data_IF_099973074383
#
_entry.id   IF_099973074383
#
_cell.length_a   1.000
_cell.length_b   1.000
_cell.length_c   1.000
_cell.angle_alpha   90.00
_cell.angle_beta   90.00
_cell.angle_gamma   90.00
#
_symmetry.space_group_name_H-M   'P 1'
#
loop_
_entity.id
_entity.type
_entity.pdbx_description
1 polymer ?
#
# COMPACT_ATOMS: atom_id res chain seq x y z
N UNK A 1 15.74 30.84 0.64
CA UNK A 1 15.65 30.73 -0.60
C UNK A 1 14.34 29.60 -1.18
N UNK A 2 13.54 30.50 -1.25
CA UNK A 2 12.15 29.54 -1.34
C UNK A 2 11.60 29.33 -2.81
N UNK A 3 11.80 27.92 -3.32
CA UNK A 3 11.46 26.97 -4.76
C UNK A 3 9.62 27.99 -4.82
N UNK A 4 9.87 28.25 -5.94
CA UNK A 4 8.33 28.69 -6.06
C UNK A 4 7.05 27.45 -6.38
N UNK A 5 6.18 27.29 -5.82
CA UNK A 5 5.07 26.19 -6.01
C UNK A 5 5.33 26.20 -7.39
N UNK A 6 5.13 25.26 -8.06
CA UNK A 6 4.41 24.90 -9.30
C UNK A 6 2.89 25.85 -9.89
N UNK A 7 2.51 26.58 -10.81
CA UNK A 7 1.68 27.36 -10.96
C UNK A 7 0.23 26.03 -11.46
N UNK A 8 -1.34 26.01 -10.69
CA UNK A 8 -1.86 24.81 -10.39
C UNK A 8 -2.71 25.41 -11.99
N UNK A 9 -2.87 24.40 -12.58
CA UNK A 9 -3.45 24.52 -14.09
C UNK A 9 -5.03 24.68 -13.66
N UNK A 10 -5.57 25.98 -14.29
CA UNK A 10 -6.81 26.10 -14.17
C UNK A 10 -7.87 25.25 -14.86
N UNK A 11 -7.84 24.31 -15.87
CA UNK A 11 -8.37 23.87 -16.78
C UNK A 11 -9.34 22.55 -16.07
N UNK A 12 -9.02 22.52 -14.93
CA UNK A 12 -9.79 21.27 -14.30
C UNK A 12 -11.34 21.62 -12.91
N UNK A 13 -11.03 23.03 -13.40
CA UNK A 13 -12.52 23.34 -12.55
C UNK A 13 -13.72 23.42 -13.79
N UNK A 14 -14.28 22.30 -14.09
CA UNK A 14 -15.82 21.49 -14.67
C UNK A 14 -16.53 22.90 -13.69
N UNK A 15 -17.09 24.08 -14.59
CA UNK A 15 -17.95 25.10 -14.09
C UNK A 15 -19.40 24.15 -13.46
N UNK A 16 -19.58 24.47 -12.47
CA UNK A 16 -20.52 23.64 -11.55
C UNK A 16 -21.84 24.55 -11.57
N UNK A 17 -21.75 25.38 -12.40
CA UNK A 17 -23.48 25.97 -13.48
C UNK A 17 -24.33 25.20 -13.36
N UNK A 18 -25.64 24.99 -12.17
CA UNK A 18 -26.90 25.18 -12.47
C UNK A 18 -27.42 24.17 -11.62
N UNK A 19 -28.00 24.58 -10.67
CA UNK A 19 -29.09 24.10 -9.82
C UNK A 19 -29.88 23.36 -10.32
N UNK A 20 -29.71 21.85 -10.47
CA UNK A 20 -31.06 21.39 -10.51
C UNK A 20 -31.62 20.59 -8.97
N UNK A 21 -33.06 20.42 -9.07
CA UNK A 21 -34.05 20.36 -8.85
C UNK A 21 -33.87 18.76 -7.81
N UNK A 22 -33.50 18.89 -6.62
CA UNK A 22 -32.96 17.75 -5.62
C UNK A 22 -34.49 16.70 -6.12
N UNK A 23 -34.87 16.73 -6.91
CA UNK A 23 -36.16 15.77 -7.00
C UNK A 23 -35.66 14.64 -7.91
N UNK A 24 -35.15 13.53 -7.78
CA UNK A 24 -35.33 12.09 -8.69
C UNK A 24 -34.77 11.46 -9.83
N UNK A 25 -33.25 12.08 -10.29
CA UNK A 25 -32.54 12.02 -11.42
C UNK A 25 -31.20 12.38 -10.59
N UNK A 26 -30.39 11.23 -10.32
CA UNK A 26 -28.92 11.30 -10.26
C UNK A 26 -28.02 11.82 -11.26
N UNK A 27 -27.87 13.09 -10.95
CA UNK A 27 -27.13 14.17 -11.36
C UNK A 27 -26.04 13.23 -12.09
N UNK A 28 -25.69 13.31 -13.66
CA UNK A 28 -25.22 12.70 -14.67
C UNK A 28 -23.47 12.75 -14.38
N UNK A 29 -23.11 13.89 -13.52
CA UNK A 29 -21.97 13.67 -13.17
C UNK A 29 -21.37 13.31 -12.30
N UNK A 30 -22.23 12.61 -11.10
CA UNK A 30 -22.44 11.57 -10.10
C UNK A 30 -22.09 9.71 -11.24
N UNK A 31 -22.53 9.73 -12.01
CA UNK A 31 -22.54 8.43 -12.42
C UNK A 31 -21.37 8.25 -13.13
N UNK A 32 -21.05 9.46 -14.20
CA UNK A 32 -19.31 9.54 -14.71
C UNK A 32 -18.29 9.46 -13.45
N UNK A 33 -18.66 9.55 -12.62
CA UNK A 33 -17.40 9.84 -11.66
C UNK A 33 -16.99 8.55 -11.41
N UNK A 34 -18.28 7.46 -11.12
CA UNK A 34 -18.79 6.12 -10.57
C UNK A 34 -17.92 5.21 -12.16
N UNK A 35 -18.63 5.60 -13.42
CA UNK A 35 -17.82 5.05 -14.06
C UNK A 35 -16.17 5.14 -14.78
N UNK A 36 -15.52 6.01 -14.14
CA UNK A 36 -14.71 6.32 -14.86
C UNK A 36 -13.72 5.13 -13.53
N UNK A 37 -14.27 4.37 -12.55
CA UNK A 37 -13.35 3.46 -11.83
C UNK A 37 -13.27 2.14 -12.50
N UNK A 38 -14.43 2.19 -13.35
CA UNK A 38 -14.69 0.47 -13.71
C UNK A 38 -13.62 0.00 -14.52
N UNK A 39 -13.03 0.76 -15.64
CA UNK A 39 -12.03 0.26 -16.16
C UNK A 39 -10.40 0.03 -15.67
N UNK A 40 -9.84 1.12 -14.48
CA UNK A 40 -8.85 0.82 -13.73
C UNK A 40 -9.28 -0.89 -12.50
N UNK A 41 -10.49 -0.69 -12.06
CA UNK A 41 -10.81 -1.94 -11.45
C UNK A 41 -10.64 -3.36 -12.30
N UNK A 42 -11.31 -3.35 -13.39
CA UNK A 42 -10.78 -4.45 -14.12
C UNK A 42 -9.63 -5.02 -14.97
N UNK A 43 -8.62 -3.37 -15.32
CA UNK A 43 -7.35 -3.72 -15.50
C UNK A 43 -6.72 -4.43 -14.21
N UNK A 44 -7.02 -3.90 -13.04
CA UNK A 44 -6.33 -4.19 -11.45
C UNK A 44 -6.30 -5.11 -12.00
N UNK A 45 -7.48 -6.24 -11.89
CA UNK A 45 -7.63 -7.74 -11.34
C UNK A 45 -7.37 -8.65 -12.52
N UNK A 46 -6.85 -8.53 -13.27
CA UNK A 46 -6.04 -8.52 -14.53
C UNK A 46 -4.34 -9.40 -13.83
N UNK A 47 -4.23 -8.96 -12.31
CA UNK A 47 -2.86 -9.05 -11.88
C UNK A 47 -3.44 -9.86 -10.35
N UNK A 48 -4.85 -11.19 -10.65
CA UNK A 48 -4.69 -11.88 -9.10
C UNK A 48 -4.11 -12.96 -9.29
N UNK A 49 -3.27 -12.95 -10.26
CA UNK A 49 -2.46 -13.97 -10.12
C UNK A 49 -1.40 -13.70 -9.09
N UNK A 50 -0.61 -12.73 -9.39
CA UNK A 50 0.20 -11.87 -9.01
C UNK A 50 -0.10 -11.54 -7.03
N UNK A 51 -1.69 -10.97 -6.93
CA UNK A 51 -1.84 -10.79 -6.19
C UNK A 51 -2.51 -12.18 -5.01
N UNK A 52 -2.80 -13.02 -5.63
CA UNK A 52 -2.56 -14.56 -4.42
C UNK A 52 -1.29 -14.84 -4.28
N UNK A 53 -0.02 -14.77 -5.25
CA UNK A 53 1.47 -15.43 -5.04
C UNK A 53 1.69 -14.31 -4.04
N UNK A 54 1.49 -12.97 -3.85
CA UNK A 54 2.07 -12.31 -2.76
C UNK A 54 1.27 -12.79 -2.01
N UNK A 55 -0.12 -13.18 -1.11
CA UNK A 55 -0.61 -13.06 -0.20
C UNK A 55 -0.49 -15.07 0.29
N UNK A 56 -0.03 -15.75 -0.98
CA UNK A 56 0.37 -16.50 -0.01
C UNK A 56 1.71 -16.88 0.44
N UNK A 57 2.98 -16.03 -0.06
CA UNK A 57 4.46 -15.69 0.65
C UNK A 57 3.74 -14.91 2.03
N UNK A 58 2.69 -14.30 1.95
CA UNK A 58 2.62 -13.25 3.53
C UNK A 58 2.54 -14.22 3.97
N UNK A 59 1.79 -15.29 3.68
CA UNK A 59 0.88 -16.26 5.17
C UNK A 59 1.65 -16.89 5.09
N UNK A 60 2.85 -17.83 4.38
CA UNK A 60 4.09 -18.22 5.05
C UNK A 60 4.76 -17.72 5.86
N UNK A 61 4.90 -15.93 5.70
CA UNK A 61 6.01 -15.50 6.69
C UNK A 61 5.27 -15.09 8.19
N UNK A 62 3.94 -14.79 8.21
CA UNK A 62 3.49 -15.06 9.09
C UNK A 62 3.53 -16.27 10.02
N UNK A 63 3.17 -17.38 9.19
CA UNK A 63 3.45 -18.37 9.66
C UNK A 63 4.40 -19.11 10.38
N UNK A 64 5.35 -18.69 9.95
CA UNK A 64 6.64 -18.69 10.51
C UNK A 64 7.07 -17.63 11.66
N UNK A 65 6.02 -17.05 12.19
CA UNK A 65 6.43 -15.96 13.39
C UNK A 65 7.06 -14.64 12.74
N UNK A 66 6.56 -14.13 11.66
CA UNK A 66 6.96 -12.98 10.80
C UNK A 66 5.99 -11.66 11.16
N UNK A 67 5.82 -10.46 11.08
CA UNK A 67 4.95 -9.48 10.54
C UNK A 67 5.05 -8.44 9.91
N UNK A 68 4.45 -8.11 9.88
CA UNK A 68 3.98 -6.85 8.64
C UNK A 68 4.64 -5.52 9.11
N UNK A 69 5.57 -5.30 8.10
CA UNK A 69 5.87 -3.81 8.34
C UNK A 69 5.70 -3.23 7.01
N UNK A 70 4.89 -1.85 7.75
CA UNK A 70 4.31 -1.03 6.50
C UNK A 70 4.57 0.24 6.16
N UNK A 71 4.95 0.95 5.06
CA UNK A 71 5.16 2.01 5.04
C UNK A 71 5.21 3.26 3.89
N UNK A 72 5.29 4.36 3.92
CA UNK A 72 4.31 4.90 2.77
C UNK A 72 4.89 7.06 2.96
N UNK A 73 4.54 7.29 2.70
CA UNK A 73 4.79 9.39 2.74
C UNK A 73 3.88 9.61 2.19
N UNK A 74 3.24 10.79 2.87
CA UNK A 74 2.07 11.66 2.27
C UNK A 74 0.55 10.82 2.41
N UNK A 75 -0.05 10.79 1.30
CA UNK A 75 -1.48 9.82 1.64
C UNK A 75 -1.40 8.38 1.93
N UNK A 76 -0.06 7.94 1.09
CA UNK A 76 0.23 6.71 1.57
C UNK A 76 0.63 6.28 3.23
N UNK A 77 0.53 7.41 3.77
CA UNK A 77 1.32 7.04 5.05
C UNK A 77 -0.73 6.75 5.61
N UNK A 78 -1.24 7.14 5.69
CA UNK A 78 -2.59 7.02 6.44
C UNK A 78 -2.79 5.37 6.02
N UNK A 79 -2.39 4.99 4.74
CA UNK A 79 -2.72 3.63 4.58
C UNK A 79 -1.77 2.87 5.09
N UNK A 80 -0.81 2.97 5.54
CA UNK A 80 0.35 2.32 5.68
C UNK A 80 -0.19 2.06 7.31
N UNK A 81 -0.68 3.25 8.32
CA UNK A 81 -1.31 2.85 9.73
C UNK A 81 -2.68 2.07 9.12
N UNK A 82 -3.63 2.24 8.35
CA UNK A 82 -5.03 1.45 8.20
C UNK A 82 -4.19 -0.15 7.68
N UNK A 83 -3.77 -0.38 6.75
CA UNK A 83 -3.30 -1.64 6.81
C UNK A 83 -2.79 -2.47 8.16
N UNK A 84 -1.72 -1.43 8.77
CA UNK A 84 -1.18 -1.87 10.40
C UNK A 84 -2.60 -2.17 11.24
N UNK A 85 -3.78 -1.66 11.30
CA UNK A 85 -4.71 -1.74 12.26
C UNK A 85 -5.57 -2.85 11.59
N UNK A 86 -5.90 -3.23 10.25
CA UNK A 86 -6.91 -4.55 10.13
C UNK A 86 -6.22 -5.91 10.33
N UNK A 87 -4.95 -5.73 10.13
CA UNK A 87 -4.25 -6.50 10.61
C UNK A 87 -3.93 -7.20 12.20
N UNK A 88 -3.61 -6.17 12.87
CA UNK A 88 -3.97 -6.36 14.38
C UNK A 88 -5.16 -6.34 14.93
N UNK A 89 -5.57 -5.82 14.53
CA UNK A 89 -7.86 -5.51 14.93
C UNK A 89 -8.53 -5.66 13.86
N UNK A 90 -8.70 -7.32 12.99
CA UNK A 90 -10.08 -7.69 12.09
C UNK A 90 -11.24 -6.98 12.34
N UNK A 91 -11.38 -6.49 11.78
CA UNK A 91 -13.14 -6.01 11.58
C UNK A 91 -13.96 -6.94 11.78
N UNK A 92 -13.95 -8.19 11.19
CA UNK A 92 -14.35 -9.38 10.61
C UNK A 92 -14.48 -10.47 11.93
N UNK A 93 -14.87 -10.44 13.04
CA UNK A 93 -15.14 -11.48 13.87
C UNK A 93 -14.98 -12.24 13.38
N UNK A 94 -13.65 -13.05 14.36
CA UNK A 94 -13.71 -14.75 14.57
C UNK A 94 -12.47 -14.77 13.52
N UNK A 95 -11.60 -13.54 12.91
CA UNK A 95 -10.47 -13.65 12.24
C UNK A 95 -9.27 -13.38 13.36
N UNK A 96 -8.06 -14.69 12.58
CA UNK A 96 -7.22 -14.14 13.74
C UNK A 96 -6.15 -12.24 13.53
N UNK A 97 -5.99 -11.94 14.94
CA UNK A 97 -4.83 -10.78 14.76
C UNK A 97 -3.54 -11.39 14.48
N UNK A 98 -2.72 -10.76 13.26
CA UNK A 98 -1.32 -10.63 12.25
C UNK A 98 -1.01 -9.32 12.90
N UNK A 99 0.28 -10.08 13.48
CA UNK A 99 1.39 -8.91 13.67
C UNK A 99 1.58 -7.94 12.82
N UNK A 100 1.96 -7.08 13.12
CA UNK A 100 2.19 -5.26 12.22
C UNK A 100 1.98 -4.41 12.63
N UNK A 101 2.80 -3.62 11.98
CA UNK A 101 3.32 -2.26 12.29
C UNK A 101 3.40 -1.28 11.26
N UNK A 102 3.32 0.00 11.25
CA UNK A 102 3.62 1.45 10.27
C UNK A 102 4.78 2.25 10.80
N UNK A 103 5.39 2.34 9.86
CA UNK A 103 6.64 2.85 10.34
C UNK A 103 6.36 4.27 10.35
N UNK A 104 5.27 4.91 10.13
CA UNK A 104 4.59 6.42 9.62
C UNK A 104 4.01 6.34 11.09
N UNK A 105 3.70 5.34 12.27
CA UNK A 105 3.06 6.31 13.48
C UNK A 105 3.96 6.82 14.35
N UNK A 106 5.42 6.74 14.63
CA UNK A 106 6.45 7.26 15.13
C UNK A 106 6.78 8.21 14.95
N UNK A 107 5.87 9.51 14.98
CA UNK A 107 6.54 10.70 14.50
C UNK A 107 8.04 11.48 14.81
N UNK A 108 8.41 11.28 16.01
CA UNK A 108 9.46 11.49 16.18
C UNK A 108 10.53 11.10 15.92
N UNK A 109 10.35 9.38 15.40
CA UNK A 109 11.54 8.81 15.22
C UNK A 109 11.83 9.54 13.41
N UNK A 110 10.33 9.41 13.02
CA UNK A 110 10.65 10.37 11.01
C UNK A 110 10.66 11.47 11.26
N UNK A 111 10.51 12.23 12.19
CA UNK A 111 11.20 13.56 12.16
C UNK A 111 12.73 13.66 12.75
N UNK A 112 13.01 13.01 13.69
CA UNK A 112 14.12 13.04 14.14
C UNK A 112 14.99 12.57 12.94
N UNK A 113 14.84 11.21 12.76
CA UNK A 113 16.27 10.51 10.94
C UNK A 113 16.27 11.66 9.73
N UNK A 114 14.79 12.10 9.49
CA UNK A 114 14.55 13.29 8.61
C UNK A 114 15.73 14.37 8.47
N UNK A 115 15.34 14.88 9.92
CA UNK A 115 16.04 15.90 9.94
C UNK A 115 18.10 15.30 9.79
N UNK A 116 18.53 14.13 10.60
CA UNK A 116 20.02 14.38 10.43
C UNK A 116 20.05 13.24 9.31
N UNK A 117 19.23 12.59 9.00
CA UNK A 117 19.83 11.36 7.71
C UNK A 117 19.19 11.68 6.54
N UNK A 118 18.06 13.04 6.12
CA UNK A 118 16.80 13.09 5.17
C UNK A 118 15.91 12.30 4.99
N UNK A 119 15.19 13.05 4.41
CA UNK A 119 13.33 12.27 4.22
C UNK A 119 14.35 10.79 3.86
N UNK A 120 15.15 10.17 2.46
CA UNK A 120 15.00 9.03 1.88
C UNK A 120 15.46 8.23 2.95
N UNK A 121 15.98 7.88 4.17
CA UNK A 121 16.24 7.79 5.71
C UNK A 121 15.49 7.22 6.41
N UNK A 122 14.38 7.47 6.42
CA UNK A 122 13.33 7.67 7.81
C UNK A 122 12.88 5.91 7.72
N UNK A 123 12.14 5.47 6.59
CA UNK A 123 12.01 3.99 6.37
C UNK A 123 13.45 2.79 6.59
N UNK A 124 14.48 3.04 6.13
CA UNK A 124 15.48 1.89 5.86
C UNK A 124 16.32 2.07 7.41
N UNK A 125 16.24 3.11 7.87
CA UNK A 125 16.30 3.50 8.98
C UNK A 125 16.42 2.46 10.33
N UNK A 126 14.78 3.00 10.47
CA UNK A 126 13.70 1.78 11.46
C UNK A 126 13.54 0.77 11.19
N UNK A 127 13.46 0.43 9.65
CA UNK A 127 13.83 -1.39 9.43
C UNK A 127 14.52 -2.10 9.79
N UNK A 128 16.27 -1.35 9.93
CA UNK A 128 17.62 -1.98 10.11
C UNK A 128 17.14 -2.25 11.72
N UNK A 129 16.19 -1.30 12.34
CA UNK A 129 16.63 -1.78 14.09
C UNK A 129 15.33 -2.78 14.37
N UNK A 130 14.15 -2.84 13.73
CA UNK A 130 13.00 -3.03 14.24
C UNK A 130 12.45 -4.60 13.35
N UNK A 131 13.10 -4.95 12.37
CA UNK A 131 13.00 -5.95 11.17
C UNK A 131 14.13 -7.03 11.24
N UNK A 132 13.16 -8.33 10.92
CA UNK A 132 14.19 -9.57 11.14
C UNK A 132 13.78 -10.42 9.34
N UNK A 133 14.67 -11.23 9.07
CA UNK A 133 14.14 -12.03 7.87
C UNK A 133 13.00 -12.12 7.83
N UNK A 134 12.61 -12.71 8.88
CA UNK A 134 11.55 -13.39 8.75
C UNK A 134 10.33 -12.55 8.74
N UNK A 135 9.86 -11.33 8.52
CA UNK A 135 9.34 -10.25 8.35
C UNK A 135 8.81 -9.82 7.08
N UNK A 136 7.94 -9.21 6.77
CA UNK A 136 7.46 -8.64 5.76
C UNK A 136 7.23 -7.30 5.18
N UNK A 137 8.04 -6.62 4.00
CA UNK A 137 7.92 -5.11 4.04
C UNK A 137 6.62 -4.73 2.65
N UNK A 138 6.09 -4.07 3.56
CA UNK A 138 4.98 -3.58 2.67
C UNK A 138 5.12 -2.33 1.62
N UNK A 139 5.55 -1.44 1.09
CA UNK A 139 6.28 -0.42 0.69
C UNK A 139 4.74 0.07 -0.50
N UNK A 140 4.19 1.27 0.00
CA UNK A 140 3.33 2.02 -0.63
C UNK A 140 3.57 3.82 -1.45
N UNK A 141 3.53 3.96 -2.51
CA UNK A 141 3.83 4.76 -3.48
C UNK A 141 2.60 4.92 -4.13
N UNK A 142 2.11 6.42 -4.23
CA UNK A 142 1.52 6.74 -5.46
C UNK A 142 1.99 6.89 -6.91
N UNK A 143 2.57 7.01 -7.07
CA UNK A 143 3.54 7.07 -8.18
C UNK A 143 4.46 5.88 -8.28
N UNK A 144 5.65 5.68 -7.67
CA UNK A 144 6.71 4.42 -7.81
C UNK A 144 7.53 5.50 -7.57
N UNK A 145 7.90 6.79 -7.47
CA UNK A 145 8.88 7.41 -7.78
C UNK A 145 9.11 7.94 -5.99
N UNK A 146 8.50 7.41 -4.90
CA UNK A 146 9.27 7.89 -3.49
C UNK A 146 10.73 7.10 -3.29
N UNK A 147 11.63 8.05 -2.76
CA UNK A 147 12.29 8.01 -2.34
C UNK A 147 12.97 7.35 -1.27
N UNK A 148 11.87 7.23 -0.37
CA UNK A 148 12.05 7.03 1.31
C UNK A 148 11.81 5.02 1.28
N UNK A 149 10.69 4.82 0.59
CA UNK A 149 9.59 3.80 0.08
C UNK A 149 10.87 3.04 -0.77
N UNK A 150 11.71 3.34 -1.87
CA UNK A 150 11.95 2.57 -2.59
C UNK A 150 13.80 2.66 -1.78
N UNK A 151 14.22 3.43 -0.83
CA UNK A 151 15.08 3.14 -0.16
C UNK A 151 14.62 2.10 1.15
N UNK A 152 13.53 1.95 1.76
CA UNK A 152 12.97 1.25 2.80
C UNK A 152 12.78 -0.30 1.93
N UNK A 153 12.19 -0.71 0.39
CA UNK A 153 12.19 -1.81 -0.16
C UNK A 153 13.77 -2.34 -0.24
N UNK A 154 14.49 -1.23 -0.65
CA UNK A 154 15.87 -1.77 -1.33
C UNK A 154 16.83 -2.61 0.08
N UNK A 155 16.87 -1.66 1.55
CA UNK A 155 17.02 -2.51 3.04
C UNK A 155 16.19 -3.33 3.43
N UNK A 156 15.33 -3.48 3.23
CA UNK A 156 13.82 -4.79 3.60
C UNK A 156 14.88 -5.79 2.84
N UNK A 157 14.75 -6.08 1.51
CA UNK A 157 15.70 -6.81 0.81
C UNK A 157 16.83 -7.13 1.02
N UNK A 158 18.03 -6.36 1.72
CA UNK A 158 19.48 -6.67 2.30
C UNK A 158 19.38 -7.32 4.14
N UNK A 159 18.05 -7.20 4.15
CA UNK A 159 17.58 -8.11 5.75
C UNK A 159 16.94 -9.43 5.43
N UNK A 160 16.90 -9.99 4.17
CA UNK A 160 16.13 -10.86 4.00
C UNK A 160 14.50 -10.88 3.83
N UNK A 161 13.76 -9.87 4.20
CA UNK A 161 12.36 -9.74 4.44
C UNK A 161 11.99 -9.98 3.16
N UNK A 162 10.24 -10.20 2.54
CA UNK A 162 9.48 -10.80 2.08
C UNK A 162 9.12 -9.14 1.76
N UNK A 163 9.98 -8.40 0.02
CA UNK A 163 9.26 -7.31 -0.12
C UNK A 163 7.86 -6.89 -0.94
N UNK A 164 6.88 -6.08 -0.76
CA UNK A 164 5.65 -6.06 -1.61
C UNK A 164 5.59 -4.29 -1.75
N UNK A 165 5.47 -4.12 -3.40
CA UNK A 165 5.34 -2.73 -3.40
C UNK A 165 3.62 -2.29 -4.08
N UNK A 166 3.21 -1.75 -3.54
CA UNK A 166 1.86 -1.31 -4.15
C UNK A 166 2.43 -0.36 -4.66
N UNK A 167 1.96 0.31 -6.30
CA UNK A 167 2.63 1.27 -6.53
C UNK A 167 1.70 2.14 -7.66
N UNK A 168 1.81 2.99 -8.24
CA UNK A 168 0.29 4.09 -8.69
C UNK A 168 1.41 4.11 -10.87
N UNK A 169 0.29 4.23 -11.36
CA UNK A 169 1.02 4.85 -12.75
C UNK A 169 1.42 3.55 -13.20
N UNK A 170 2.41 4.31 -13.50
CA UNK A 170 3.58 3.26 -14.65
C UNK A 170 4.43 2.55 -13.58
N UNK A 171 3.92 2.64 -12.02
CA UNK A 171 4.98 2.05 -11.28
C UNK A 171 6.51 2.90 -10.94
N UNK A 172 7.24 3.48 -11.68
CA UNK A 172 7.86 4.56 -11.32
C UNK A 172 9.54 3.77 -11.47
N UNK A 173 10.31 4.53 -10.36
CA UNK A 173 11.47 3.81 -9.79
C UNK A 173 11.65 2.34 -9.01
N UNK A 174 10.21 2.03 -8.28
CA UNK A 174 9.97 1.39 -7.61
C UNK A 174 9.46 0.08 -8.37
N UNK A 175 9.11 0.21 -9.91
CA UNK A 175 9.26 -1.04 -10.58
C UNK A 175 10.31 -1.62 -11.48
N UNK A 176 10.89 -0.33 -11.63
CA UNK A 176 12.44 -0.57 -11.83
C UNK A 176 13.49 -1.52 -10.92
N UNK A 177 13.09 -1.94 -9.66
CA UNK A 177 14.19 -1.90 -8.70
C UNK A 177 13.75 -3.66 -8.49
N UNK A 178 15.07 -4.37 -8.65
CA UNK A 178 15.35 -5.72 -8.46
C UNK A 178 14.85 -6.05 -7.42
N UNK A 179 14.77 -5.08 -6.31
CA UNK A 179 14.66 -5.93 -4.53
C UNK A 179 12.94 -6.11 -4.31
N UNK A 180 12.68 -5.73 -5.40
CA UNK A 180 10.46 -6.14 -5.04
C UNK A 180 10.49 -7.48 -5.76
N UNK A 181 9.43 -8.12 -4.28
CA UNK A 181 9.56 -9.95 -4.65
C UNK A 181 7.68 -9.81 -5.60
N UNK A 182 7.38 -8.66 -4.75
CA UNK A 182 5.74 -8.64 -5.47
C UNK A 182 5.72 -7.12 -5.98
N UNK A 183 5.30 -6.95 -6.85
CA UNK A 183 4.97 -5.87 -7.43
C UNK A 183 3.58 -5.65 -7.78
N UNK A 184 2.63 -4.65 -7.07
CA UNK A 184 1.17 -4.73 -7.82
C UNK A 184 0.63 -3.14 -8.14
N UNK A 185 0.66 -2.97 -9.80
CA UNK A 185 0.13 -1.70 -9.97
C UNK A 185 -0.41 -1.35 -10.05
N UNK A 186 -1.15 0.15 -9.23
CA UNK A 186 -2.69 0.30 -9.74
C UNK A 186 -2.32 1.93 -11.12
N UNK A 187 -2.64 1.10 -12.40
CA UNK A 187 -3.12 2.04 -13.86
C UNK A 187 -3.45 2.54 -13.73
N UNK A 188 -3.18 4.21 -13.30
CA UNK A 188 -4.32 5.41 -13.89
C UNK A 188 -3.33 6.21 -13.40
N UNK A 189 -3.79 7.47 -14.29
CA UNK A 189 -3.12 8.42 -14.39
C UNK A 189 -3.84 9.17 -13.25
N UNK A 190 -5.09 8.97 -12.87
CA UNK A 190 -5.97 9.66 -11.73
C UNK A 190 -5.54 9.05 -10.11
N UNK A 191 -4.73 10.15 -9.18
CA UNK A 191 -4.16 10.05 -8.19
C UNK A 191 -5.39 9.32 -6.97
N UNK A 192 -6.60 10.07 -7.31
CA UNK A 192 -7.48 9.28 -6.22
C UNK A 192 -7.90 8.34 -6.88
N UNK A 193 -7.92 7.66 -7.94
CA UNK A 193 -8.45 5.84 -8.62
C UNK A 193 -7.38 5.21 -8.29
N UNK A 194 -5.73 5.86 -8.56
CA UNK A 194 -4.59 4.92 -7.39
C UNK A 194 -4.82 4.52 -6.25
N UNK A 195 -5.39 5.54 -5.16
CA UNK A 195 -5.43 5.69 -4.02
C UNK A 195 -6.38 4.54 -3.61
N UNK A 196 -7.78 4.33 -4.43
CA UNK A 196 -9.04 3.70 -4.37
C UNK A 196 -8.35 2.31 -5.13
N UNK A 197 -7.74 1.77 -6.03
CA UNK A 197 -7.21 0.79 -5.79
C UNK A 197 -6.35 0.29 -4.62
N UNK A 198 -5.34 0.99 -4.31
CA UNK A 198 -4.59 0.52 -3.51
C UNK A 198 -5.33 0.29 -2.41
N UNK A 199 -6.33 1.12 -2.03
CA UNK A 199 -7.07 0.59 -0.34
C UNK A 199 -7.87 -1.06 -0.90
N UNK A 200 -8.21 -0.95 -2.39
CA UNK A 200 -9.09 -2.42 -2.07
C UNK A 200 -7.96 -3.50 -2.50
N UNK A 201 -6.61 -3.17 -3.03
CA UNK A 201 -5.83 -4.30 -2.96
C UNK A 201 -5.16 -4.47 -1.57
N UNK A 202 -5.30 -4.05 -0.94
CA UNK A 202 -4.71 -4.32 0.75
C UNK A 202 -5.92 -5.14 1.42
N UNK A 203 -6.83 -4.35 1.22
CA UNK A 203 -8.61 -5.05 1.92
C UNK A 203 -8.32 -7.15 1.35
N UNK A 204 -8.37 -6.94 0.07
CA UNK A 204 -7.93 -8.02 -0.81
C UNK A 204 -6.68 -8.92 -0.18
N UNK A 205 -5.39 -8.33 0.10
CA UNK A 205 -4.24 -9.24 0.58
C UNK A 205 -4.35 -9.32 2.07
N UNK A 206 -5.14 -8.69 2.51
CA UNK A 206 -5.92 -8.98 4.39
C UNK A 206 -6.69 -10.20 3.62
N UNK A 207 -7.84 -9.91 3.22
CA UNK A 207 -8.97 -11.13 3.27
C UNK A 207 -7.98 -12.69 2.50
N UNK A 208 -7.38 -12.59 1.37
CA UNK A 208 -6.61 -13.53 1.46
C UNK A 208 -5.67 -14.43 2.00
N UNK A 209 -4.83 -13.48 3.03
CA UNK A 209 -4.03 -14.25 3.86
C UNK A 209 -4.81 -14.73 4.77
N UNK A 210 -5.87 -14.49 5.36
CA UNK A 210 -6.81 -15.09 6.06
C UNK A 210 -7.33 -16.40 5.68
N UNK A 211 -7.56 -16.68 4.32
CA UNK A 211 -8.07 -17.58 3.18
C UNK A 211 -7.37 -18.93 3.68
N UNK A 212 -5.60 -18.55 3.42
CA UNK A 212 -4.42 -19.16 3.32
C UNK A 212 -4.32 -19.87 4.85
N UNK A 213 -4.99 -19.03 5.88
CA UNK A 213 -4.50 -19.86 7.03
C UNK A 213 -6.02 -20.75 6.99
N UNK A 214 -6.94 -20.62 6.84
CA UNK A 214 -8.04 -21.23 7.24
C UNK A 214 -8.07 -22.48 5.99
N UNK A 215 -7.28 -22.87 5.28
CA UNK A 215 -7.29 -24.06 4.28
C UNK A 215 -5.95 -24.88 4.76
N UNK A 216 -6.71 -25.81 5.08
CA UNK A 216 -5.48 -27.39 5.80
C UNK A 216 -4.43 -27.31 5.05
N UNK A 217 -3.24 -27.79 5.30
CA UNK A 217 -2.23 -28.35 4.14
C UNK A 217 -1.73 -27.71 3.21
N UNK A 218 -2.08 -26.40 2.99
CA UNK A 218 -1.53 -25.20 1.61
C UNK A 218 -0.35 -24.58 2.85
N UNK A 219 -0.18 -24.00 3.63
CA UNK A 219 1.06 -23.86 4.66
C UNK A 219 1.65 -25.12 5.24
N UNK A 220 2.76 -25.11 5.41
CA UNK A 220 3.99 -26.17 5.38
C UNK A 220 3.62 -26.11 7.14
N UNK A 221 3.99 -27.30 7.76
CA UNK A 221 3.88 -27.85 8.87
C UNK A 221 4.70 -26.88 9.98
N UNK A 222 4.49 -25.77 10.25
CA UNK A 222 5.38 -24.69 10.98
C UNK A 222 4.76 -24.28 12.79
N UNK A 223 5.53 -23.92 13.03
CA UNK A 223 5.26 -23.69 14.64
C UNK A 223 3.83 -23.04 14.90
N UNK A 224 3.37 -24.05 15.23
CA UNK A 224 1.86 -23.35 15.59
C UNK A 224 2.04 -22.88 17.29
N UNK A 225 2.10 -20.88 17.08
CA UNK A 225 2.68 -20.22 18.08
C UNK A 225 0.95 -20.40 18.90
#
# INVERSE_FOLDING_TARGET
MTSPRPPVNPETTADLGTTTDPGTTADPRVSLLFDSREKPVLEFANQAGAVAAACHQMAIRFHQGGKLVVFGVGGPSTDAQHVAVEFVHPVIVGKRALPAISLTSDVATVTGVAATSGMAAIFSHQLRYLATPADIALGISTDGNCASVLSGLLTARELGMLTIALVGGGGGAIAACPAVDHLLISSSADPRIVKELQVTTYHVLWELVHVFFEQPGVLAPGVVA
#
